data_IF_955651213761
#
_entry.id   IF_955651213761
#
_cell.length_a   1.000
_cell.length_b   1.000
_cell.length_c   1.000
_cell.angle_alpha   90.00
_cell.angle_beta   90.00
_cell.angle_gamma   90.00
#
_symmetry.space_group_name_H-M   'P 1'
#
loop_
_entity.id
_entity.type
_entity.pdbx_description
1 polymer ?
#
# COMPACT_ATOMS: atom_id res chain seq x y z
N UNK A 1 -32.70 -13.01 4.17
CA UNK A 1 -32.84 -11.51 3.29
C UNK A 1 -31.66 -11.26 2.16
N UNK A 2 -31.75 -10.90 1.18
CA UNK A 2 -30.79 -10.32 0.39
C UNK A 2 -30.42 -9.46 0.71
N UNK A 3 -29.39 -8.69 1.15
CA UNK A 3 -28.33 -8.45 1.70
C UNK A 3 -27.94 -7.20 0.30
N UNK A 4 -28.44 -5.91 -0.10
CA UNK A 4 -28.37 -5.63 -1.04
C UNK A 4 -27.03 -4.69 -0.40
N UNK A 5 -26.20 -4.88 -1.12
CA UNK A 5 -24.93 -3.99 -1.05
C UNK A 5 -25.09 -2.65 -0.76
N UNK A 6 -23.90 -2.49 0.37
CA UNK A 6 -24.16 -0.83 0.26
C UNK A 6 -23.64 -0.16 -0.93
N UNK A 7 -24.28 0.72 -1.61
CA UNK A 7 -24.15 2.14 -2.36
C UNK A 7 -22.20 2.42 -2.24
N UNK A 8 -21.64 3.00 -3.06
CA UNK A 8 -20.49 3.51 -2.97
C UNK A 8 -20.80 4.73 -2.25
N UNK A 9 -21.70 5.48 -2.15
CA UNK A 9 -21.78 6.66 -1.78
C UNK A 9 -22.33 6.16 0.14
N UNK A 10 -22.95 5.32 -0.08
CA UNK A 10 -23.28 4.93 1.55
C UNK A 10 -21.59 4.55 2.21
N UNK A 11 -21.08 4.34 2.06
CA UNK A 11 -19.35 3.73 2.02
C UNK A 11 -18.57 5.31 2.04
N UNK A 12 -19.23 5.86 1.22
CA UNK A 12 -18.02 7.19 1.37
C UNK A 12 -18.74 8.29 2.45
N UNK A 13 -20.36 8.25 2.54
CA UNK A 13 -20.81 8.85 3.92
C UNK A 13 -20.62 7.92 5.70
N UNK A 14 -19.99 6.56 5.07
CA UNK A 14 -19.67 6.18 6.52
C UNK A 14 -18.19 6.53 6.79
N UNK A 15 -17.41 6.50 5.93
CA UNK A 15 -15.70 7.40 6.04
C UNK A 15 -16.09 8.56 6.56
N UNK A 16 -16.78 9.23 5.60
CA UNK A 16 -16.84 10.78 6.32
C UNK A 16 -17.36 11.03 8.07
N UNK A 17 -18.34 10.24 8.21
CA UNK A 17 -19.21 10.12 9.50
C UNK A 17 -17.88 9.90 10.86
N UNK A 18 -17.48 8.89 10.26
CA UNK A 18 -15.98 8.29 11.56
C UNK A 18 -14.82 9.35 11.28
N UNK A 19 -13.96 9.27 10.71
CA UNK A 19 -12.85 10.10 10.20
C UNK A 19 -13.03 11.66 9.83
N UNK A 20 -14.36 12.25 9.63
CA UNK A 20 -14.27 13.31 9.10
C UNK A 20 -14.44 13.99 7.80
N UNK A 21 -13.80 15.34 6.92
CA UNK A 21 -13.50 15.10 5.76
C UNK A 21 -13.01 14.48 4.82
N UNK A 22 -13.33 13.48 4.23
CA UNK A 22 -12.64 12.67 2.93
C UNK A 22 -12.66 12.92 1.44
N UNK A 23 -10.86 13.54 1.34
CA UNK A 23 -10.94 13.66 0.07
C UNK A 23 -11.39 12.56 -0.95
N UNK A 24 -12.40 12.59 -1.90
CA UNK A 24 -12.94 11.18 -2.94
C UNK A 24 -12.56 11.89 -4.21
N UNK A 25 -12.59 11.12 -4.97
CA UNK A 25 -12.26 11.48 -6.61
C UNK A 25 -12.92 10.29 -7.30
N UNK A 26 -13.49 9.98 -8.37
CA UNK A 26 -13.86 9.36 -9.40
C UNK A 26 -12.83 9.22 -10.57
N UNK A 27 -12.42 8.11 -11.08
CA UNK A 27 -11.95 8.38 -12.38
C UNK A 27 -12.00 6.92 -13.09
N UNK A 28 -12.24 7.03 -14.21
CA UNK A 28 -12.79 6.01 -15.25
C UNK A 28 -13.86 5.02 -14.69
N UNK A 29 -14.95 5.47 -13.64
CA UNK A 29 -15.61 4.98 -12.79
C UNK A 29 -15.46 4.27 -11.74
N UNK A 30 -14.24 4.46 -11.25
CA UNK A 30 -13.40 3.78 -10.34
C UNK A 30 -13.52 5.13 -8.80
N UNK A 31 -14.03 4.77 -7.54
CA UNK A 31 -13.74 5.72 -6.48
C UNK A 31 -12.73 5.34 -5.93
N UNK A 32 -11.78 6.68 -5.66
CA UNK A 32 -10.85 6.91 -4.64
C UNK A 32 -11.06 7.80 -3.67
N UNK A 33 -10.38 7.10 -2.56
CA UNK A 33 -10.43 7.96 -1.30
C UNK A 33 -8.93 8.39 -0.33
N UNK A 34 -8.53 9.25 -0.07
CA UNK A 34 -7.34 9.93 0.91
C UNK A 34 -8.03 9.80 2.04
N UNK A 35 -7.20 8.82 2.97
CA UNK A 35 -7.24 8.49 4.48
C UNK A 35 -6.03 9.24 4.90
N UNK A 36 -5.99 9.87 6.04
CA UNK A 36 -4.84 10.09 6.85
C UNK A 36 -3.84 8.67 7.02
N UNK A 37 -2.73 8.71 7.44
CA UNK A 37 -1.73 7.86 7.48
C UNK A 37 -2.36 7.02 9.15
N UNK A 38 -2.81 8.04 10.08
CA UNK A 38 -3.17 7.53 11.55
C UNK A 38 -4.54 7.01 11.45
N UNK A 39 -5.35 7.24 10.63
CA UNK A 39 -6.57 6.84 10.61
C UNK A 39 -6.81 5.57 9.40
N UNK A 40 -5.56 5.46 8.66
CA UNK A 40 -5.72 4.08 7.75
C UNK A 40 -6.30 2.52 8.00
N UNK A 41 -5.66 2.18 9.25
CA UNK A 41 -5.63 0.67 9.61
C UNK A 41 -7.87 0.94 10.03
N UNK A 42 -8.05 1.73 10.65
CA UNK A 42 -9.50 1.90 11.11
C UNK A 42 -10.13 1.90 9.89
N UNK A 43 -9.60 2.80 9.15
CA UNK A 43 -10.89 3.21 7.67
C UNK A 43 -10.88 1.85 6.60
N UNK A 44 -9.66 1.07 6.76
CA UNK A 44 -9.44 -0.11 5.96
C UNK A 44 -10.29 -1.57 6.75
N UNK A 45 -9.65 -1.57 8.07
CA UNK A 45 -11.07 -2.29 9.35
C UNK A 45 -12.41 -2.24 8.61
N UNK A 46 -12.92 -0.43 8.35
CA UNK A 46 -14.00 -0.61 8.56
C UNK A 46 -14.62 -0.90 6.70
N UNK A 47 -13.91 -0.92 5.95
CA UNK A 47 -13.67 -1.31 4.50
C UNK A 47 -14.22 -2.50 4.25
N UNK A 48 -13.28 -3.51 5.35
CA UNK A 48 -13.22 -4.97 5.10
C UNK A 48 -14.87 -5.06 5.76
N UNK A 49 -15.16 -4.69 7.22
CA UNK A 49 -16.07 -5.32 7.52
C UNK A 49 -17.37 -4.91 6.60
N UNK A 50 -17.42 -3.94 6.19
CA UNK A 50 -18.54 -3.40 4.96
C UNK A 50 -18.48 -4.32 3.42
N UNK A 51 -17.28 -5.64 3.74
CA UNK A 51 -17.57 -6.18 2.41
C UNK A 51 -16.43 -6.34 1.26
N UNK A 52 -15.23 -5.33 1.99
CA UNK A 52 -14.24 -5.39 0.78
C UNK A 52 -13.70 -6.68 1.37
N UNK A 53 -14.36 -7.74 0.58
CA UNK A 53 -13.20 -8.85 0.93
C UNK A 53 -11.86 -9.13 0.46
N UNK A 54 -11.78 -8.91 -0.33
CA UNK A 54 -10.26 -8.80 -1.38
C UNK A 54 -9.52 -8.02 -1.65
N UNK A 55 -8.30 -7.75 -0.60
CA UNK A 55 -7.17 -6.56 -0.80
C UNK A 55 -6.37 -7.30 -2.56
N UNK A 56 -6.40 -6.20 -3.04
CA UNK A 56 -6.52 -6.92 -5.20
C UNK A 56 -4.53 -6.72 -5.26
N UNK A 57 -4.51 -5.55 -4.37
CA UNK A 57 -3.03 -4.67 -4.26
C UNK A 57 -2.68 -3.72 -3.09
N UNK A 58 -1.18 -4.08 -2.91
CA UNK A 58 -0.75 -2.79 -2.28
C UNK A 58 0.45 -2.37 -2.90
N UNK A 59 0.55 -0.93 -3.49
CA UNK A 59 1.71 -0.74 -4.42
C UNK A 59 1.77 1.10 -3.44
N UNK A 60 3.14 1.45 -4.13
CA UNK A 60 3.85 2.86 -3.96
C UNK A 60 4.03 3.80 -4.85
N UNK A 61 3.35 4.91 -4.62
CA UNK A 61 4.44 6.11 -5.34
C UNK A 61 5.10 6.76 -4.57
N UNK A 62 6.49 7.07 -5.34
CA UNK A 62 7.47 8.13 -5.13
C UNK A 62 6.87 9.14 -5.56
N UNK A 63 6.49 10.45 -5.10
CA UNK A 63 6.37 11.68 -5.41
C UNK A 63 7.67 12.44 -5.41
N UNK A 64 9.04 12.46 -5.06
CA UNK A 64 9.94 13.66 -4.50
C UNK A 64 9.66 14.35 -5.90
N UNK A 65 10.15 13.77 -6.88
CA UNK A 65 10.40 14.36 -8.49
C UNK A 65 9.05 15.02 -8.82
N UNK A 66 7.87 15.22 -8.18
CA UNK A 66 6.67 15.14 -8.91
C UNK A 66 6.50 16.66 -8.51
N UNK A 67 6.34 17.89 -9.51
CA UNK A 67 5.81 19.16 -9.01
C UNK A 67 4.69 19.34 -8.61
N UNK A 68 4.37 19.79 -6.82
CA UNK A 68 3.36 20.27 -6.80
C UNK A 68 2.47 19.13 -5.88
N UNK A 69 3.70 17.96 -5.40
CA UNK A 69 3.46 16.96 -4.43
C UNK A 69 3.45 17.58 -3.01
N UNK A 70 2.70 17.31 -2.33
CA UNK A 70 2.19 17.56 -0.84
C UNK A 70 3.20 16.73 -0.04
N UNK A 71 3.35 15.74 -0.74
CA UNK A 71 3.63 14.63 0.33
C UNK A 71 4.30 13.40 -0.48
N UNK A 72 5.89 12.89 0.06
CA UNK A 72 6.72 12.16 -0.98
C UNK A 72 5.68 11.11 -1.14
N UNK A 73 5.52 10.13 -0.46
CA UNK A 73 5.47 8.90 -0.85
C UNK A 73 3.89 8.62 -0.66
N UNK A 74 2.93 7.87 -1.88
CA UNK A 74 2.14 8.08 -1.68
C UNK A 74 1.65 6.31 -1.84
N UNK A 75 1.00 5.62 -0.86
CA UNK A 75 0.12 4.41 -0.87
C UNK A 75 -1.06 3.99 -1.30
N UNK A 76 -1.03 3.51 -1.90
CA UNK A 76 -2.49 2.68 -2.57
C UNK A 76 -2.89 1.75 -2.69
N UNK A 77 -3.70 1.62 -1.64
CA UNK A 77 -4.14 0.31 -1.29
C UNK A 77 -5.78 0.02 -2.52
N UNK A 78 -5.53 -1.31 -3.21
CA UNK A 78 -6.69 -1.83 -4.41
C UNK A 78 -7.88 -2.75 -3.70
N UNK A 79 -8.77 -2.28 -3.05
CA UNK A 79 -9.98 -2.86 -2.93
C UNK A 79 -10.97 -3.51 -3.76
N UNK A 80 -11.67 -4.81 -3.69
CA UNK A 80 -13.08 -5.58 -4.60
C UNK A 80 -13.77 -5.77 -3.40
N UNK A 81 -15.06 -5.92 -3.49
CA UNK A 81 -15.81 -6.55 -2.59
C UNK A 81 -16.36 -7.96 -3.93
N UNK A 82 -15.77 -9.24 -3.59
CA UNK A 82 -16.34 -10.62 -4.77
C UNK A 82 -17.65 -10.34 -4.83
N UNK A 83 -18.32 -10.57 -3.97
CA UNK A 83 -20.49 -10.24 -4.03
C UNK A 83 -21.00 -9.52 -5.17
N UNK A 84 -20.09 -8.28 -5.23
CA UNK A 84 -21.10 -6.66 -5.70
C UNK A 84 -19.98 -6.42 -6.77
N UNK A 85 -18.84 -7.19 -7.16
CA UNK A 85 -17.85 -6.27 -8.16
C UNK A 85 -17.48 -4.99 -7.82
N UNK A 86 -18.05 -4.22 -6.65
CA UNK A 86 -17.53 -3.02 -6.35
C UNK A 86 -15.98 -2.87 -6.07
N UNK A 87 -15.10 -1.96 -6.93
CA UNK A 87 -14.21 -1.74 -6.49
C UNK A 87 -13.56 -0.04 -5.96
N UNK A 88 -12.88 0.03 -4.67
CA UNK A 88 -12.28 0.71 -4.43
C UNK A 88 -10.62 1.34 -3.83
N UNK A 89 -10.59 2.33 -4.57
CA UNK A 89 -8.71 2.82 -3.94
C UNK A 89 -8.77 3.55 -2.89
N UNK A 90 -8.27 3.18 -1.96
CA UNK A 90 -7.54 3.78 -0.81
C UNK A 90 -6.16 4.42 -0.75
N UNK A 91 -6.12 5.88 -0.70
CA UNK A 91 -4.88 6.18 -0.57
C UNK A 91 -4.27 6.62 0.21
N UNK A 92 -2.89 6.48 0.84
CA UNK A 92 -2.63 6.76 2.30
C UNK A 92 -1.23 8.16 2.03
N UNK A 93 -1.13 8.90 2.30
CA UNK A 93 0.29 9.83 2.27
C UNK A 93 1.31 9.39 3.33
N UNK A 94 2.44 9.25 3.28
CA UNK A 94 3.37 9.44 4.42
C UNK A 94 4.50 9.72 3.85
N UNK A 95 5.33 10.71 4.97
CA UNK A 95 6.94 11.06 4.47
C UNK A 95 7.86 10.82 5.02
N UNK A 96 9.47 11.05 4.69
CA UNK A 96 10.32 10.99 5.39
C UNK A 96 10.37 11.50 6.75
N UNK A 97 11.45 11.32 7.81
CA UNK A 97 12.53 10.44 7.96
C UNK A 97 12.01 8.92 7.71
N UNK A 98 10.91 9.20 8.65
CA UNK A 98 10.30 7.36 8.58
C UNK A 98 9.09 7.17 8.25
N UNK A 99 8.88 7.38 6.91
CA UNK A 99 7.37 6.65 6.88
C UNK A 99 7.39 5.22 7.10
N UNK A 100 5.95 5.22 7.59
CA UNK A 100 5.20 3.92 8.32
C UNK A 100 3.50 4.26 8.32
N UNK A 101 3.13 3.24 8.45
CA UNK A 101 1.62 2.69 8.37
C UNK A 101 1.41 1.77 9.36
N UNK A 102 0.42 1.52 9.74
CA UNK A 102 -0.11 -0.26 10.23
C UNK A 102 0.13 -1.19 9.40
N UNK A 103 0.39 -2.46 9.49
CA UNK A 103 -0.10 -3.86 8.29
C UNK A 103 -1.69 -3.74 8.63
N UNK A 104 -1.88 -4.23 7.71
CA UNK A 104 -3.34 -4.70 7.02
C UNK A 104 -3.12 -6.08 7.09
N UNK A 105 -2.08 -6.59 7.55
CA UNK A 105 -1.85 -8.19 7.17
C UNK A 105 -3.02 -9.57 8.09
N UNK A 106 -3.49 -8.55 9.55
CA UNK A 106 -4.95 -8.93 10.02
C UNK A 106 -6.07 -8.86 9.35
N UNK A 107 -6.16 -7.86 8.00
CA UNK A 107 -7.18 -7.62 7.62
C UNK A 107 -7.51 -9.16 6.61
N UNK A 108 -6.42 -8.88 5.43
CA UNK A 108 -6.05 -9.46 4.38
C UNK A 108 -4.63 -10.21 4.59
N UNK A 109 -4.62 -11.60 4.57
CA UNK A 109 -3.76 -12.27 4.56
C UNK A 109 -2.53 -13.00 3.57
N UNK A 110 -3.32 -11.83 2.49
CA UNK A 110 -2.66 -11.85 1.49
C UNK A 110 -1.90 -10.43 1.15
N UNK A 111 -1.95 -9.42 2.20
CA UNK A 111 -1.29 -8.35 2.70
C UNK A 111 0.13 -8.54 2.99
N UNK A 112 0.29 -9.86 3.46
CA UNK A 112 1.79 -10.43 3.86
C UNK A 112 2.96 -9.90 2.92
N UNK A 113 2.71 -10.53 1.42
CA UNK A 113 3.61 -10.66 0.56
C UNK A 113 3.47 -8.85 0.24
N UNK A 114 2.32 -8.27 -0.52
CA UNK A 114 2.84 -6.97 -1.17
C UNK A 114 2.95 -5.55 -0.34
N UNK A 115 2.82 -5.80 1.30
CA UNK A 115 3.42 -5.03 2.24
C UNK A 115 5.41 -5.18 2.24
N UNK A 116 5.56 -6.65 2.09
CA UNK A 116 6.84 -6.59 2.07
C UNK A 116 7.50 -5.99 1.04
N UNK A 117 6.46 -6.67 -0.55
CA UNK A 117 7.46 -5.76 -1.65
C UNK A 117 7.01 -4.13 -1.83
N UNK A 118 6.64 -3.44 -1.19
CA UNK A 118 6.47 -1.95 -0.71
C UNK A 118 7.50 -1.78 0.40
N UNK A 119 7.74 -2.33 1.41
CA UNK A 119 8.68 -2.37 2.11
C UNK A 119 9.97 -2.44 1.28
N UNK A 120 10.12 -3.92 0.34
CA UNK A 120 11.57 -3.79 -0.19
C UNK A 120 11.94 -2.94 -0.97
N UNK A 121 11.31 -2.46 -1.65
CA UNK A 121 11.36 -1.38 -2.66
C UNK A 121 11.28 -0.30 -2.47
N UNK A 122 10.57 0.18 -1.53
CA UNK A 122 10.38 1.77 -1.30
C UNK A 122 10.93 2.19 0.14
N UNK A 123 11.00 1.28 0.88
CA UNK A 123 11.76 1.50 2.54
C UNK A 123 10.13 1.79 3.40
N UNK A 124 9.02 1.86 2.98
CA UNK A 124 8.01 2.07 4.11
C UNK A 124 8.27 0.79 5.16
N UNK A 125 7.66 1.42 6.31
CA UNK A 125 7.57 0.55 7.30
C UNK A 125 6.29 0.23 7.67
N UNK A 126 5.94 -1.02 7.65
CA UNK A 126 4.49 -1.60 8.05
C UNK A 126 4.86 -2.39 9.57
N UNK A 127 4.37 -1.37 10.32
CA UNK A 127 3.87 -1.29 11.91
C UNK A 127 2.83 -2.58 12.25
N UNK A 128 3.47 -3.71 13.02
CA UNK A 128 2.91 -5.29 13.29
C UNK A 128 2.96 -5.84 12.08
N UNK A 129 3.84 -5.98 11.33
CA UNK A 129 3.82 -7.00 10.53
C UNK A 129 4.43 -8.01 10.91
N UNK A 130 3.44 -9.58 10.46
CA UNK A 130 4.53 -10.74 11.29
C UNK A 130 6.02 -11.13 10.70
N UNK A 131 6.40 -10.98 9.95
CA UNK A 131 7.60 -11.18 9.23
C UNK A 131 8.06 -9.97 7.72
N UNK A 132 8.68 -8.86 8.23
CA UNK A 132 8.85 -7.52 7.41
C UNK A 132 10.67 -7.90 6.98
N UNK A 133 10.48 -8.50 6.33
CA UNK A 133 11.65 -9.26 5.31
C UNK A 133 11.71 -8.85 3.98
N UNK A 134 13.00 -8.71 3.35
CA UNK A 134 13.02 -8.40 1.31
C UNK A 134 12.43 -9.31 0.58
N UNK A 135 11.67 -9.51 0.15
CA UNK A 135 11.57 -10.37 -1.09
C UNK A 135 11.66 -9.88 -2.63
N UNK A 136 12.00 -9.41 -2.63
CA UNK A 136 12.27 -9.23 -4.21
C UNK A 136 13.76 -8.86 -4.65
N UNK A 137 14.68 -7.96 -3.67
CA UNK A 137 15.89 -7.85 -3.55
C UNK A 137 16.57 -8.65 -2.63
N UNK A 138 17.78 -9.07 -3.21
CA UNK A 138 18.75 -9.99 -2.27
C UNK A 138 18.77 -9.45 -0.59
N UNK A 139 19.37 -10.09 -0.08
CA UNK A 139 19.28 -9.79 1.85
C UNK A 139 20.22 -8.83 1.73
N UNK A 140 21.70 -8.72 1.04
CA UNK A 140 22.84 -7.99 0.86
C UNK A 140 22.32 -6.50 0.12
N UNK A 141 21.50 -6.53 -0.43
CA UNK A 141 21.36 -5.02 -1.12
C UNK A 141 20.87 -4.17 0.27
N UNK A 142 21.56 -3.34 0.86
CA UNK A 142 20.77 -2.39 1.50
C UNK A 142 20.28 -0.81 1.24
N UNK A 143 19.38 -0.86 0.03
CA UNK A 143 18.96 0.40 -0.10
C UNK A 143 17.56 -0.08 -0.66
N UNK A 144 16.30 1.12 -0.89
CA UNK A 144 15.27 0.39 -1.94
C UNK A 144 15.02 1.41 -3.03
N UNK A 145 15.28 0.31 -4.37
CA UNK A 145 15.43 0.75 -5.21
C UNK A 145 14.73 1.40 -6.61
N UNK A 146 13.17 1.57 -5.60
CA UNK A 146 12.19 2.25 -6.41
C UNK A 146 12.15 3.62 -6.26
N UNK A 147 12.89 4.26 -4.80
CA UNK A 147 13.13 5.85 -4.74
C UNK A 147 13.51 6.41 -5.90
N UNK A 148 13.00 7.63 -5.41
CA UNK A 148 13.60 8.84 -6.69
C UNK A 148 14.95 9.24 -6.52
N UNK A 149 15.66 9.10 -5.00
CA UNK A 149 16.61 9.61 -4.95
C UNK A 149 18.09 8.38 -5.05
N UNK A 150 17.42 7.02 -5.45
CA UNK A 150 18.17 5.89 -5.53
C UNK A 150 18.61 5.88 -7.32
N UNK A 151 19.72 5.91 -7.76
CA UNK A 151 20.00 6.01 -9.19
C UNK A 151 19.76 5.15 -9.88
N UNK A 152 19.33 4.74 -10.88
CA UNK A 152 18.82 3.64 -11.71
C UNK A 152 20.31 2.88 -12.09
N UNK A 153 21.40 3.17 -11.99
CA UNK A 153 22.53 2.34 -12.12
C UNK A 153 23.12 1.59 -10.86
N UNK A 154 22.37 2.22 -9.94
CA UNK A 154 23.09 1.21 -8.31
C UNK A 154 24.19 2.49 -7.60
N UNK A 155 24.23 1.92 -6.64
CA UNK A 155 25.74 2.09 -6.16
C UNK A 155 27.11 0.88 -5.99
N UNK A 156 27.11 0.28 -6.89
CA UNK A 156 27.64 -0.76 -7.01
C UNK A 156 27.98 -2.38 -5.81
N UNK A 157 26.57 -2.01 -5.49
CA UNK A 157 26.26 -3.19 -5.02
C UNK A 157 26.31 -4.55 -5.42
N UNK A 158 26.33 -4.49 -7.09
CA UNK A 158 26.68 -5.35 -8.03
C UNK A 158 27.85 -6.37 -7.70
N UNK A 159 28.41 -6.24 -6.77
CA UNK A 159 29.30 -6.81 -6.58
C UNK A 159 29.47 -7.43 -5.34
N UNK A 160 28.74 -7.32 -4.45
CA UNK A 160 28.29 -7.73 -3.05
C UNK A 160 27.20 -8.90 -3.28
N UNK A 161 27.05 -8.78 -4.41
CA UNK A 161 26.61 -10.23 -4.63
C UNK A 161 26.99 -11.76 -4.71
N UNK A 162 26.44 -12.57 -4.00
CA UNK A 162 27.04 -14.17 -4.52
C UNK A 162 26.60 -14.78 -5.80
N UNK A 163 28.14 -14.75 -5.90
CA UNK A 163 28.46 -15.93 -7.65
C UNK A 163 27.73 -17.08 -7.38
N UNK A 164 26.52 -17.21 -8.17
CA UNK A 164 25.69 -18.56 -8.26
C UNK A 164 26.68 -19.29 -9.59
N UNK A 165 27.91 -20.39 -8.91
CA UNK A 165 27.93 -20.93 -9.69
C UNK A 165 27.32 -22.34 -10.04
N UNK A 166 27.17 -23.52 -11.02
CA UNK A 166 26.68 -24.67 -11.14
C UNK A 166 26.90 -25.22 -10.26
N UNK A 167 27.77 -25.23 -9.50
CA UNK A 167 28.06 -26.44 -8.35
C UNK A 167 27.05 -26.74 -7.14
N UNK A 168 25.77 -25.12 -7.16
CA UNK A 168 25.07 -25.06 -5.93
C UNK A 168 23.69 -25.03 -6.67
N UNK A 169 23.55 -25.33 -7.99
CA UNK A 169 22.60 -25.98 -8.54
C UNK A 169 21.99 -26.94 -8.33
#
# INVERSE_FOLDING_TARGET
>A
MPHTPPAVDDILTALIERFGPVESSVYRGQTRVVISAEAAFEALTLLHSRGFDLLVDVSCVDYLEYQGAKHRYGLVYLLANTATNQRLTVRVFVDDPEPAVQSVVPLWEGANWLEREVWDLFGIRFEGHPDLRRLVMPEEFTAHPLRKDYPLQGRGERHNFPVITRDHS
#
